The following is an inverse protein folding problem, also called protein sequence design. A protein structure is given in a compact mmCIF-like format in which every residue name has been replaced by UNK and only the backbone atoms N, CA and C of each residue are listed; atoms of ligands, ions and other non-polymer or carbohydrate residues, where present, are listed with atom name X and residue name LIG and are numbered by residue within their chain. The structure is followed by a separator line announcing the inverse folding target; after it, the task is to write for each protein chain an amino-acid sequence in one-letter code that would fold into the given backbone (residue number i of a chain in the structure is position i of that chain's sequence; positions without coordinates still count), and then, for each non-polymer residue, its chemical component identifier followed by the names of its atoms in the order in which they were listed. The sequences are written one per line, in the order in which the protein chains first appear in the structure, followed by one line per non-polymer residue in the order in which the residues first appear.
data_IF_508050730803
#
_entry.id   IF_508050730803
#
_cell.length_a   1.000
_cell.length_b   1.000
_cell.length_c   1.000
_cell.angle_alpha   90.00
_cell.angle_beta   90.00
_cell.angle_gamma   90.00
#
_symmetry.space_group_name_H-M   'P 1'
#
loop_
_entity.id
_entity.type
_entity.pdbx_description
1 polymer ?
#
# COMPACT_ATOMS: atom_id res chain seq x y z
N UNK A 1 -7.90 38.33 -10.69
CA UNK A 1 -6.90 38.75 -9.39
C UNK A 1 -6.05 37.30 -9.67
N UNK A 2 -5.00 37.11 -9.82
CA UNK A 2 -4.30 36.12 -9.62
C UNK A 2 -4.24 35.29 -8.46
N UNK A 3 -4.73 33.95 -8.82
CA UNK A 3 -4.85 33.46 -7.90
C UNK A 3 -3.48 32.74 -7.59
N UNK A 4 -2.92 33.09 -6.38
CA UNK A 4 -1.99 32.82 -5.98
C UNK A 4 -1.83 31.05 -5.74
N UNK A 5 -0.99 30.44 -6.42
CA UNK A 5 -0.59 29.31 -6.79
C UNK A 5 0.68 29.38 -5.38
N UNK A 6 -0.54 28.03 -4.51
CA UNK A 6 0.84 28.14 -3.38
C UNK A 6 0.12 28.17 -1.75
N UNK A 7 -1.02 29.67 -1.80
CA UNK A 7 -1.14 30.41 -1.02
C UNK A 7 -2.95 30.11 -1.05
N UNK A 8 -3.64 28.97 -0.44
CA UNK A 8 -4.81 27.94 -0.23
C UNK A 8 -5.11 28.44 1.18
N UNK A 9 -6.69 29.22 1.67
CA UNK A 9 -7.43 29.52 2.20
C UNK A 9 -7.76 28.17 2.60
N UNK A 10 -7.98 27.86 4.01
CA UNK A 10 -8.48 26.59 4.31
C UNK A 10 -10.06 26.19 3.72
N UNK A 11 -11.14 26.87 3.75
CA UNK A 11 -12.34 27.14 3.03
C UNK A 11 -11.85 26.27 1.14
N UNK A 12 -11.32 27.29 0.67
CA UNK A 12 -10.67 26.79 -0.74
C UNK A 12 -10.21 25.69 -0.82
N UNK A 13 -9.10 25.32 0.24
CA UNK A 13 -9.24 23.61 0.23
C UNK A 13 -10.21 22.77 0.61
N UNK A 14 -10.56 23.08 1.07
CA UNK A 14 -12.03 22.23 1.47
C UNK A 14 -12.50 22.05 0.34
N UNK A 15 -12.65 23.36 -0.75
CA UNK A 15 -13.91 22.99 -2.22
C UNK A 15 -12.72 22.74 -2.85
N UNK A 16 -11.74 22.47 -3.28
CA UNK A 16 -10.15 21.78 -3.74
C UNK A 16 -10.61 20.42 -3.49
N UNK A 17 -10.82 19.68 -2.29
CA UNK A 17 -10.78 18.26 -1.78
C UNK A 17 -12.17 17.96 -2.59
N UNK A 18 -12.96 18.62 -2.18
CA UNK A 18 -14.67 17.84 -2.94
C UNK A 18 -14.45 17.84 -3.63
N UNK A 19 -13.90 18.54 -4.77
CA UNK A 19 -13.84 18.60 -6.42
C UNK A 19 -12.59 17.11 -6.53
N UNK A 20 -11.72 17.18 -5.78
CA UNK A 20 -10.72 15.92 -6.34
C UNK A 20 -11.28 14.72 -5.59
N UNK A 21 -12.27 14.63 -4.74
CA UNK A 21 -12.81 12.96 -4.54
C UNK A 21 -13.85 13.33 -5.51
N UNK A 22 -14.46 13.98 -6.12
CA UNK A 22 -15.44 13.66 -7.51
C UNK A 22 -14.26 12.87 -8.86
N UNK A 23 -13.70 13.69 -9.11
CA UNK A 23 -12.17 13.15 -9.79
C UNK A 23 -11.78 11.64 -9.65
N UNK A 24 -11.52 11.44 -8.15
CA UNK A 24 -11.29 10.15 -7.79
C UNK A 24 -11.99 9.32 -8.36
N UNK A 25 -13.11 9.69 -8.04
CA UNK A 25 -14.29 8.76 -8.50
C UNK A 25 -14.52 7.93 -8.96
N UNK A 26 -14.33 9.15 -10.57
CA UNK A 26 -14.34 8.97 -12.09
C UNK A 26 -13.03 8.10 -12.22
N UNK A 27 -11.79 8.56 -11.64
CA UNK A 27 -10.59 7.98 -11.84
C UNK A 27 -11.05 6.11 -11.64
N UNK A 28 -11.68 5.78 -10.41
CA UNK A 28 -11.46 4.74 -9.59
C UNK A 28 -12.82 4.23 -10.30
N UNK A 29 -13.49 4.39 -11.09
CA UNK A 29 -15.03 3.84 -12.22
C UNK A 29 -14.04 3.35 -13.32
N UNK A 30 -12.86 4.14 -14.23
CA UNK A 30 -12.69 3.64 -15.33
C UNK A 30 -11.61 3.03 -15.00
N UNK A 31 -10.62 3.07 -13.98
CA UNK A 31 -9.65 1.65 -13.23
C UNK A 31 -10.47 0.29 -13.01
N UNK A 32 -11.44 0.62 -12.67
CA UNK A 32 -12.13 -0.90 -12.67
C UNK A 32 -12.88 -1.48 -13.96
N UNK A 33 -13.50 -0.46 -14.40
CA UNK A 33 -13.68 -1.30 -15.76
C UNK A 33 -12.55 -1.35 -17.04
N UNK A 34 -11.59 -0.64 -16.77
CA UNK A 34 -10.31 -1.39 -18.03
C UNK A 34 -10.06 -2.72 -16.59
N UNK A 35 -9.67 -2.79 -15.57
CA UNK A 35 -10.08 -3.98 -15.02
C UNK A 35 -10.57 -5.48 -15.28
N UNK A 36 -12.17 -4.79 -14.94
CA UNK A 36 -13.17 -5.82 -16.08
C UNK A 36 -12.76 -6.14 -17.67
N UNK A 37 -12.84 -5.35 -18.44
CA UNK A 37 -12.27 -4.93 -19.64
C UNK A 37 -11.01 -6.26 -19.96
N UNK A 38 -9.79 -6.10 -18.87
CA UNK A 38 -8.75 -7.19 -18.42
C UNK A 38 -9.33 -8.98 -18.18
N UNK A 39 -10.57 -8.62 -17.54
CA UNK A 39 -10.78 -9.94 -17.12
C UNK A 39 -11.61 -10.77 -18.23
N UNK A 40 -12.44 -9.68 -19.08
CA UNK A 40 -12.74 -10.33 -20.22
C UNK A 40 -11.65 -10.77 -20.87
N UNK A 41 -11.03 -10.11 -21.11
CA UNK A 41 -9.64 -11.10 -22.01
C UNK A 41 -9.28 -11.94 -21.23
N UNK A 42 -8.61 -11.75 -20.44
CA UNK A 42 -7.94 -13.27 -19.68
C UNK A 42 -8.94 -13.83 -18.16
N UNK A 43 -9.39 -14.28 -17.58
CA UNK A 43 -9.85 -14.53 -16.84
C UNK A 43 -8.86 -14.74 -15.54
N UNK A 44 -9.61 -14.57 -14.18
CA UNK A 44 -8.38 -15.01 -13.34
C UNK A 44 -8.24 -16.62 -13.26
N UNK A 45 -7.12 -17.42 -13.07
CA UNK A 45 -6.83 -19.10 -12.89
C UNK A 45 -6.78 -19.30 -11.78
N UNK A 46 -7.32 -20.35 -11.17
CA UNK A 46 -7.20 -21.25 -9.95
C UNK A 46 -5.80 -21.62 -10.14
N UNK A 47 -4.86 -21.22 -8.81
CA UNK A 47 -3.75 -21.49 -8.46
C UNK A 47 -3.75 -22.83 -8.64
N UNK A 48 -3.22 -24.31 -9.83
CA UNK A 48 -2.77 -25.82 -9.92
C UNK A 48 -4.18 -26.14 -10.73
N UNK A 49 -4.90 -25.57 -11.00
CA UNK A 49 -5.67 -26.29 -12.41
C UNK A 49 -5.05 -26.05 -13.64
N UNK A 50 -4.75 -27.98 -13.85
CA UNK A 50 -4.61 -28.12 -15.35
C UNK A 50 -6.11 -27.45 -16.19
N UNK A 51 -6.34 -27.13 -17.16
CA UNK A 51 -7.37 -26.53 -18.26
C UNK A 51 -8.02 -27.90 -18.48
N UNK A 52 -9.36 -28.36 -18.44
CA UNK A 52 -9.90 -29.28 -19.02
C UNK A 52 -10.17 -28.40 -20.85
N UNK A 53 -9.79 -28.92 -21.56
CA UNK A 53 -10.09 -27.78 -22.88
C UNK A 53 -9.21 -26.73 -22.92
N UNK A 54 -8.01 -27.17 -24.05
CA UNK A 54 -7.55 -25.43 -24.43
C UNK A 54 -8.57 -24.94 -25.34
N UNK A 55 -9.27 -23.97 -25.57
CA UNK A 55 -9.67 -23.22 -26.34
C UNK A 55 -8.83 -22.43 -27.22
N UNK A 56 -9.32 -22.65 -28.70
CA UNK A 56 -8.61 -21.79 -29.88
C UNK A 56 -7.55 -20.66 -29.07
N UNK A 57 -6.60 -20.78 -28.03
CA UNK A 57 -6.30 -19.72 -27.59
C UNK A 57 -4.71 -19.19 -28.70
N UNK A 58 -4.56 -18.04 -30.11
CA UNK A 58 -3.52 -17.32 -30.44
C UNK A 58 -2.72 -16.96 -29.75
N UNK A 59 -2.98 -16.80 -28.06
CA UNK A 59 -1.79 -16.10 -27.82
C UNK A 59 -1.86 -17.21 -26.15
N UNK A 60 -0.74 -16.74 -25.21
CA UNK A 60 -0.95 -16.99 -24.18
C UNK A 60 -1.52 -15.38 -23.18
N UNK A 61 -1.65 -15.95 -22.19
CA UNK A 61 -2.25 -14.89 -21.19
C UNK A 61 -1.01 -13.67 -20.89
N UNK A 62 0.12 -13.55 -21.11
CA UNK A 62 1.06 -12.73 -20.87
C UNK A 62 1.10 -12.00 -22.41
N UNK A 63 1.00 -12.60 -22.92
CA UNK A 63 0.70 -11.72 -24.52
C UNK A 63 -0.52 -10.87 -24.74
N UNK A 64 -1.71 -12.06 -24.62
CA UNK A 64 -2.92 -11.13 -24.47
C UNK A 64 -2.79 -10.07 -23.78
N UNK A 65 -2.38 -9.72 -22.29
CA UNK A 65 -2.30 -8.76 -21.53
C UNK A 65 -1.59 -7.57 -22.31
N UNK A 66 -0.26 -8.15 -22.50
CA UNK A 66 0.49 -7.15 -23.30
C UNK A 66 0.19 -6.21 -24.49
N UNK A 67 -0.81 -7.31 -25.42
CA UNK A 67 -1.19 -6.55 -26.71
C UNK A 67 -2.23 -5.65 -26.11
N UNK A 68 -2.82 -5.89 -24.73
CA UNK A 68 -4.19 -4.72 -24.65
C UNK A 68 -3.45 -3.75 -24.33
N UNK A 69 -2.33 -3.80 -23.19
CA UNK A 69 -1.41 -2.60 -22.87
C UNK A 69 -1.28 -1.36 -23.14
N UNK A 70 -0.46 -2.39 -24.23
CA UNK A 70 0.50 -1.48 -25.47
C UNK A 70 -0.42 -0.67 -26.51
N UNK A 71 -1.72 -1.08 -26.46
CA UNK A 71 -2.80 -0.77 -27.53
C UNK A 71 -3.97 0.23 -27.03
N UNK A 72 -3.95 0.39 -25.60
CA UNK A 72 -4.35 1.39 -24.39
C UNK A 72 -3.16 2.60 -23.61
N UNK A 73 -1.55 2.40 -24.06
CA UNK A 73 -0.78 2.88 -23.72
C UNK A 73 -0.13 3.01 -22.65
N UNK A 74 -0.57 1.74 -21.34
CA UNK A 74 0.16 1.35 -20.29
C UNK A 74 1.06 0.22 -20.21
N UNK A 75 1.68 0.47 -18.76
CA UNK A 75 1.92 -0.73 -18.25
C UNK A 75 1.74 -2.37 -18.42
N UNK A 76 1.84 -2.89 -18.96
CA UNK A 76 1.22 -4.68 -18.53
C UNK A 76 1.10 -4.71 -16.87
N UNK A 77 2.21 -4.43 -16.35
CA UNK A 77 1.84 -4.85 -14.97
C UNK A 77 0.49 -3.75 -14.18
N UNK A 78 0.77 -3.01 -14.72
CA UNK A 78 -0.24 -1.60 -14.08
C UNK A 78 -2.02 -2.76 -14.82
N UNK A 79 -2.12 -3.21 -15.92
CA UNK A 79 -2.93 -4.02 -16.33
C UNK A 79 -3.51 -5.34 -15.52
N UNK A 80 -2.55 -5.81 -14.76
CA UNK A 80 -2.15 -7.17 -13.97
C UNK A 80 -3.11 -6.31 -12.66
N UNK A 81 -2.55 -5.15 -12.17
CA UNK A 81 -2.82 -4.59 -10.90
C UNK A 81 -4.76 -4.39 -11.13
N UNK A 82 -5.04 -3.67 -11.98
CA UNK A 82 -5.99 -3.85 -12.49
C UNK A 82 -7.27 -5.01 -12.46
N UNK A 83 -6.96 -6.14 -13.07
CA UNK A 83 -7.58 -6.89 -13.29
C UNK A 83 -7.62 -7.78 -11.80
N UNK A 84 -6.72 -7.58 -11.30
CA UNK A 84 -6.54 -8.67 -10.06
C UNK A 84 -7.23 -7.72 -8.84
N UNK A 85 -7.51 -6.43 -9.22
CA UNK A 85 -8.05 -5.92 -8.57
C UNK A 85 -9.77 -6.10 -8.34
N UNK A 86 -9.94 -5.73 -9.78
CA UNK A 86 -11.50 -6.10 -10.15
C UNK A 86 -11.98 -7.68 -9.61
N UNK A 87 -10.96 -8.19 -10.39
CA UNK A 87 -11.24 -9.62 -9.39
C UNK A 87 -11.82 -9.79 -7.92
N UNK A 88 -10.91 -9.04 -7.25
CA UNK A 88 -11.52 -8.96 -6.03
C UNK A 88 -12.13 -8.49 -5.40
N UNK A 89 -12.75 -7.61 -6.28
CA UNK A 89 -13.77 -6.74 -6.13
C UNK A 89 -14.85 -6.43 -7.48
N UNK A 90 -15.59 -7.33 -7.28
CA UNK A 90 -16.74 -7.31 -8.14
C UNK A 90 -17.78 -6.23 -8.14
N UNK A 91 -18.42 -5.89 -8.96
CA UNK A 91 -19.29 -4.58 -9.59
C UNK A 91 -20.45 -4.34 -8.49
N UNK A 92 -20.92 -5.40 -7.43
CA UNK A 92 -21.49 -5.11 -6.50
C UNK A 92 -21.16 -4.95 -5.07
N UNK A 93 -19.48 -5.01 -5.00
CA UNK A 93 -18.57 -4.98 -3.87
C UNK A 93 -18.14 -3.72 -3.92
N UNK A 94 -18.05 -3.55 -4.78
CA UNK A 94 -17.00 -2.05 -4.92
C UNK A 94 -17.90 -0.45 -3.95
N UNK A 95 -16.83 -0.18 -2.93
CA UNK A 95 -17.57 0.87 -2.40
C UNK A 95 -17.57 2.55 -2.94
N UNK A 96 -18.42 2.88 -3.47
CA UNK A 96 -18.42 4.35 -3.61
C UNK A 96 -17.40 4.99 -2.41
N UNK A 97 -17.01 6.23 -3.01
CA UNK A 97 -16.05 7.39 -2.43
C UNK A 97 -14.66 6.54 -1.66
N UNK A 98 -14.49 5.87 -1.81
CA UNK A 98 -12.87 4.90 -1.58
C UNK A 98 -12.35 4.53 -2.77
N UNK A 99 -11.37 5.27 -2.79
CA UNK A 99 -10.50 5.02 -4.30
C UNK A 99 -9.90 4.12 -4.48
N UNK A 100 -9.29 3.34 -5.71
CA UNK A 100 -9.26 2.31 -6.69
C UNK A 100 -7.70 1.68 -5.71
N UNK A 101 -6.55 2.75 -5.47
CA UNK A 101 -5.49 2.49 -4.41
C UNK A 101 -6.44 1.34 -3.30
N UNK A 102 -7.24 2.17 -2.39
CA UNK A 102 -7.34 1.42 -1.31
C UNK A 102 -8.14 0.21 -1.05
N UNK A 103 -8.91 -0.17 -2.49
CA UNK A 103 -9.34 -1.41 -3.24
C UNK A 103 -8.24 -2.15 -3.35
N UNK A 104 -7.25 -1.70 -4.18
CA UNK A 104 -5.91 -2.81 -4.47
C UNK A 104 -5.40 -3.25 -2.98
N UNK A 105 -5.00 -2.27 -2.15
CA UNK A 105 -4.21 -2.26 -0.82
C UNK A 105 -5.28 -4.20 -0.24
N UNK A 106 -6.59 -3.24 -0.10
CA UNK A 106 -7.44 -4.48 0.52
C UNK A 106 -7.74 -5.69 0.21
N UNK A 107 -7.66 -5.67 -1.46
CA UNK A 107 -7.84 -6.88 -2.15
C UNK A 107 -6.59 -7.84 -1.74
N UNK A 108 -5.48 -7.81 -1.17
CA UNK A 108 -4.55 -8.23 -0.64
C UNK A 108 -4.89 -9.78 0.70
N UNK A 109 -6.41 -9.21 1.47
CA UNK A 109 -6.72 -9.73 2.26
C UNK A 109 -7.27 -10.81 1.76
N UNK A 110 -7.05 -12.11 2.13
CA UNK A 110 -6.97 -13.43 1.49
C UNK A 110 -8.82 -14.25 1.58
N UNK A 111 -9.21 -14.28 2.61
CA UNK A 111 -10.39 -14.28 3.00
C UNK A 111 -11.78 -13.08 2.44
N UNK A 112 -12.63 -13.93 2.06
CA UNK A 112 -13.27 -12.80 1.27
C UNK A 112 -14.60 -12.59 2.12
N UNK A 113 -15.11 -13.10 3.15
CA UNK A 113 -15.69 -12.19 3.43
C UNK A 113 -15.32 -11.07 4.89
N UNK A 114 -14.20 -11.28 5.08
CA UNK A 114 -13.24 -10.10 5.69
C UNK A 114 -12.66 -9.07 4.77
N UNK A 115 -12.10 -9.33 4.03
CA UNK A 115 -12.62 -8.49 2.58
C UNK A 115 -13.53 -7.04 2.63
N UNK A 116 -15.05 -7.84 2.13
CA UNK A 116 -15.94 -7.22 2.21
C UNK A 116 -16.20 -6.53 3.68
N UNK A 117 -16.13 -6.57 4.44
CA UNK A 117 -16.19 -6.51 6.03
C UNK A 117 -15.39 -5.09 6.16
N UNK A 118 -14.21 -5.31 5.72
CA UNK A 118 -13.34 -4.78 5.77
C UNK A 118 -13.50 -3.17 4.94
N UNK A 119 -13.68 -2.94 3.59
CA UNK A 119 -14.14 -1.86 2.93
C UNK A 119 -15.43 -0.91 3.62
N UNK A 120 -16.05 -1.32 4.25
CA UNK A 120 -17.02 -0.51 4.88
C UNK A 120 -16.72 -0.20 6.18
N UNK A 121 -16.03 -0.65 7.29
CA UNK A 121 -15.64 -0.31 8.29
C UNK A 121 -14.64 0.75 7.98
N UNK A 122 -14.30 1.88 7.58
CA UNK A 122 -13.53 2.95 7.09
C UNK A 122 -12.94 3.39 8.47
N UNK A 123 -11.50 3.13 8.54
CA UNK A 123 -10.73 3.70 9.88
C UNK A 123 -11.21 5.26 10.22
N UNK A 124 -11.39 5.87 11.76
CA UNK A 124 -11.43 7.51 11.96
C UNK A 124 -10.03 7.76 11.66
N UNK A 125 -10.16 9.26 11.30
CA UNK A 125 -9.22 10.03 10.63
C UNK A 125 -9.01 11.34 11.48
N UNK A 126 -8.16 11.17 11.97
CA UNK A 126 -8.19 12.59 13.74
C UNK A 126 -8.00 13.62 12.47
N UNK A 127 -7.51 13.57 11.73
CA UNK A 127 -7.22 15.09 10.58
C UNK A 127 -8.54 15.69 10.39
N UNK A 128 -9.70 14.77 9.48
CA UNK A 128 -10.55 15.27 9.00
C UNK A 128 -11.47 15.76 10.16
N UNK A 129 -11.81 14.43 11.11
CA UNK A 129 -12.69 14.03 12.19
C UNK A 129 -13.66 12.76 11.27
N UNK A 130 -13.76 12.33 10.78
CA UNK A 130 -14.52 11.42 9.72
C UNK A 130 -13.83 9.66 9.58
N UNK A 131 -14.77 8.60 9.79
CA UNK A 131 -14.29 7.65 9.28
C UNK A 131 -13.64 7.63 7.69
N UNK A 132 -13.05 7.76 7.47
CA UNK A 132 -12.81 7.59 5.87
C UNK A 132 -11.11 6.66 6.00
N UNK A 133 -11.24 6.09 4.15
CA UNK A 133 -10.36 5.46 3.83
C UNK A 133 -8.96 6.21 3.36
N UNK A 134 -7.68 5.78 3.75
CA UNK A 134 -6.66 6.30 3.64
C UNK A 134 -5.52 5.57 3.01
N UNK A 135 -4.99 5.27 2.02
CA UNK A 135 -3.60 4.32 1.68
C UNK A 135 -2.71 3.61 2.32
N UNK A 136 -2.69 4.46 3.52
CA UNK A 136 -1.63 4.48 5.13
C UNK A 136 -3.27 3.12 6.16
N UNK A 137 -4.31 3.83 6.22
CA UNK A 137 -5.00 3.24 6.92
C UNK A 137 -5.50 1.47 6.27
N UNK A 138 -5.29 1.65 4.77
CA UNK A 138 -5.77 -0.04 4.49
C UNK A 138 -4.14 -0.82 4.48
N UNK A 139 -2.84 0.20 4.38
CA UNK A 139 -2.30 -0.73 4.43
C UNK A 139 -1.96 -1.53 5.86
N UNK A 140 -2.21 -0.50 7.04
CA UNK A 140 -1.94 -0.47 7.93
C UNK A 140 -2.96 -2.13 8.33
N UNK A 141 -4.28 -2.30 8.11
CA UNK A 141 -5.56 -3.03 8.15
C UNK A 141 -4.42 -4.58 8.01
N UNK A 142 -4.19 -4.41 6.95
CA UNK A 142 -3.52 -5.87 5.80
C UNK A 142 -2.25 -6.08 6.43
N UNK A 143 -1.49 -5.44 7.20
CA UNK A 143 -0.11 -5.67 7.69
C UNK A 143 0.93 -5.13 6.70
N UNK A 144 0.53 -4.62 5.99
CA UNK A 144 1.92 -3.83 4.85
C UNK A 144 2.44 -2.45 5.31
N UNK A 145 3.71 -2.09 5.02
CA UNK A 145 4.33 -0.70 5.80
C UNK A 145 3.74 0.44 5.15
N UNK A 146 3.18 1.45 6.04
CA UNK A 146 2.39 2.49 5.99
C UNK A 146 3.53 3.18 5.41
N UNK A 147 3.27 4.44 4.79
CA UNK A 147 4.07 5.76 4.38
C UNK A 147 4.17 6.47 5.88
N UNK A 148 3.75 6.37 6.44
CA UNK A 148 3.15 7.42 7.46
C UNK A 148 3.11 6.94 8.86
N UNK A 149 4.14 5.76 9.75
CA UNK A 149 3.96 5.51 10.84
C UNK A 149 3.41 6.40 11.79
N UNK A 150 2.41 5.81 12.95
CA UNK A 150 1.64 6.43 14.34
C UNK A 150 2.01 5.56 15.34
N UNK A 151 2.13 4.52 15.46
CA UNK A 151 1.96 3.42 16.34
C UNK A 151 3.72 3.19 16.65
N UNK A 152 4.15 3.15 17.86
CA UNK A 152 5.44 2.71 18.30
C UNK A 152 6.23 1.58 17.43
N UNK A 153 5.19 0.34 17.24
CA UNK A 153 5.67 -0.82 16.48
C UNK A 153 5.89 -0.49 14.80
N UNK A 154 4.97 0.71 14.32
CA UNK A 154 5.12 0.83 13.01
C UNK A 154 6.21 1.44 12.77
N UNK A 155 6.40 2.77 13.64
CA UNK A 155 8.19 3.35 13.63
C UNK A 155 9.15 2.58 13.91
N UNK A 156 8.98 1.74 14.97
CA UNK A 156 10.15 0.19 14.94
C UNK A 156 10.30 -0.26 13.56
N UNK A 157 9.46 -0.76 12.80
CA UNK A 157 9.53 -1.44 11.62
C UNK A 157 10.09 -0.32 10.69
N UNK A 158 9.73 0.79 10.78
CA UNK A 158 9.95 1.74 9.84
C UNK A 158 12.02 2.15 10.21
N UNK A 159 12.24 2.35 11.31
CA UNK A 159 13.78 2.37 11.66
C UNK A 159 14.33 0.93 11.48
N UNK A 160 14.26 -0.23 12.16
CA UNK A 160 14.55 -1.47 11.07
C UNK A 160 15.00 -1.45 9.49
N UNK A 161 13.66 -0.92 9.24
CA UNK A 161 14.16 -1.03 7.69
C UNK A 161 14.67 -0.18 7.19
N UNK A 162 15.33 0.92 7.74
CA UNK A 162 16.39 1.87 7.39
C UNK A 162 17.66 1.26 8.07
N UNK A 163 17.51 0.75 8.91
CA UNK A 163 18.81 -0.02 9.24
C UNK A 163 18.87 -1.29 8.90
N UNK A 164 18.50 -1.86 8.16
CA UNK A 164 19.09 -2.96 6.95
C UNK A 164 20.46 -3.24 7.04
N UNK A 165 21.05 -1.87 6.92
CA UNK A 165 22.13 -2.24 6.63
C UNK A 165 23.29 -2.57 8.24
N UNK A 166 24.46 -2.91 7.85
CA UNK A 166 25.11 -3.28 9.73
C UNK A 166 25.84 -2.66 10.35
N UNK A 167 26.35 -1.38 8.88
CA UNK A 167 27.20 -0.45 9.70
C UNK A 167 26.24 0.86 9.89
N UNK A 168 25.08 1.04 9.24
CA UNK A 168 24.22 2.17 9.78
C UNK A 168 23.81 1.60 11.05
N UNK A 169 22.99 0.57 11.24
CA UNK A 169 23.01 -0.09 12.54
C UNK A 169 23.09 0.46 13.72
N UNK A 170 24.96 0.02 13.85
CA UNK A 170 25.57 -0.06 14.42
C UNK A 170 25.87 1.52 14.78
N UNK A 171 25.83 2.45 13.86
CA UNK A 171 26.32 3.66 14.26
C UNK A 171 24.86 4.55 14.91
N UNK A 172 23.75 3.63 14.48
CA UNK A 172 22.34 4.41 14.66
C UNK A 172 22.10 4.21 16.22
N UNK A 173 22.23 2.84 16.36
CA UNK A 173 22.28 2.24 18.18
C UNK A 173 23.72 2.95 18.96
N UNK A 174 24.76 3.05 18.46
CA UNK A 174 26.27 4.03 19.01
C UNK A 174 25.41 5.44 19.71
N UNK A 175 24.62 6.29 18.76
CA UNK A 175 23.78 7.51 18.97
C UNK A 175 22.75 7.14 20.17
N UNK A 176 22.16 6.15 19.66
CA UNK A 176 21.26 5.81 20.58
C UNK A 176 21.87 5.97 22.10
N UNK A 177 22.56 5.21 22.60
CA UNK A 177 23.23 5.26 23.50
C UNK A 177 23.62 6.25 24.57
N UNK A 178 24.12 7.08 23.70
CA UNK A 178 24.13 8.30 23.88
C UNK A 178 23.24 9.62 24.56
N UNK A 179 21.59 8.91 24.18
CA UNK A 179 20.77 9.94 25.06
C UNK A 179 20.90 9.31 26.05
N UNK A 180 20.26 10.81 26.96
CA UNK A 180 20.13 9.98 28.39
C UNK A 180 19.10 9.62 29.20
N UNK A 181 17.69 9.83 28.45
CA UNK A 181 16.75 8.95 28.53
C UNK A 181 16.41 7.90 27.71
N UNK A 182 17.35 7.71 26.80
CA UNK A 182 17.29 6.68 25.52
C UNK A 182 17.17 5.03 26.60
N UNK A 183 17.94 5.15 27.68
CA UNK A 183 18.66 4.14 28.75
C UNK A 183 17.71 3.94 29.42
N UNK A 184 16.72 4.64 30.23
CA UNK A 184 16.07 4.48 31.38
C UNK A 184 14.73 3.39 31.08
N UNK A 185 14.55 3.17 29.66
CA UNK A 185 13.16 1.78 29.59
C UNK A 185 14.09 0.90 29.02
N UNK A 186 15.49 0.39 28.59
CA UNK A 186 16.04 -0.53 28.16
C UNK A 186 16.80 -1.48 29.12
N UNK A 187 16.16 -2.61 29.79
CA UNK A 187 16.57 -3.41 30.67
C UNK A 187 18.10 -3.95 30.60
N UNK A 188 19.02 -3.87 31.53
CA UNK A 188 20.38 -3.97 31.69
C UNK A 188 21.16 -5.11 30.82
N UNK A 189 20.39 -6.18 31.05
CA UNK A 189 20.94 -7.26 30.22
C UNK A 189 20.71 -6.99 28.51
N UNK A 190 19.28 -5.82 27.72
CA UNK A 190 19.58 -5.25 26.47
C UNK A 190 20.14 -4.47 26.06
N UNK A 191 20.92 -3.76 27.24
CA UNK A 191 21.51 -2.66 27.20
C UNK A 191 23.65 -3.45 26.57
N UNK A 192 23.64 -4.45 27.58
CA UNK A 192 24.60 -5.41 27.24
C UNK A 192 25.19 -5.79 26.54
N UNK A 193 23.63 -6.68 25.33
CA UNK A 193 23.79 -7.20 24.29
C UNK A 193 23.73 -6.91 23.48
N UNK A 194 23.20 -5.15 23.21
CA UNK A 194 23.74 -4.47 22.35
C UNK A 194 25.06 -3.85 22.37
N UNK A 195 25.55 -4.00 23.48
CA UNK A 195 26.55 -3.01 23.61
C UNK A 195 27.91 -4.19 23.08
N UNK A 196 28.43 -5.62 23.02
CA UNK A 196 28.67 -6.30 22.81
C UNK A 196 28.34 -6.81 21.12
N UNK A 197 27.49 -6.48 20.42
CA UNK A 197 26.91 -6.09 19.37
C UNK A 197 27.62 -5.25 18.21
N UNK A 198 27.31 -3.98 19.02
CA UNK A 198 28.08 -2.63 18.00
C UNK A 198 29.62 -3.08 17.97
N UNK A 199 29.96 -3.60 18.83
CA UNK A 199 31.83 -3.36 19.22
C UNK A 199 32.16 -4.81 18.28
N UNK A 200 31.47 -5.50 17.90
CA UNK A 200 31.74 -6.83 17.10
C UNK A 200 31.60 -6.08 15.29
N UNK A 201 30.65 -5.15 15.62
CA UNK A 201 30.73 -4.75 14.04
C UNK A 201 31.50 -3.72 13.88
N UNK A 202 32.62 -3.13 15.16
CA UNK A 202 33.79 -2.13 14.25
C UNK A 202 35.10 -2.74 14.54
N UNK A 203 34.76 -4.05 14.85
CA UNK A 203 36.31 -4.70 14.30
C UNK A 203 36.32 -5.84 13.14
N UNK A 204 35.20 -5.58 12.10
CA UNK A 204 35.24 -6.67 11.20
C UNK A 204 35.29 -5.53 9.78
N UNK A 205 36.51 -4.53 9.67
CA UNK A 205 36.80 -3.85 8.58
C UNK A 205 38.34 -4.65 7.98
N UNK A 206 38.26 -5.10 6.80
CA UNK A 206 39.53 -5.22 6.02
C UNK A 206 39.24 -3.63 5.09
#
# INVERSE_FOLDING_TARGET
MADRIGNVTRQRYEQIVTRAKELIAQVAKAQFALGDMALEIEPMRAVGGSMPNGTDDLFTVTESLQMFADDIGVARTTVEDWRWTANRWPAGRRKEGVSFTVHRILASVVDEAERWAAIEDAPFNPRTGARQWTPDGAKRLVGQRVERPVTVDEKVQAVADLTRDEEVAAQVAADLFKRPEGTEHVTPADRDAGRHRADQGRHRRP
#
